data_IF_425310598953
#
_entry.id   IF_425310598953
#
_cell.length_a   1.000
_cell.length_b   1.000
_cell.length_c   1.000
_cell.angle_alpha   90.00
_cell.angle_beta   90.00
_cell.angle_gamma   90.00
#
_symmetry.space_group_name_H-M   'P 1'
#
loop_
_entity.id
_entity.type
_entity.pdbx_description
1 polymer ?
#
# COMPACT_ATOMS: atom_id res chain seq x y z
N UNK A 1 -31.94 8.12 25.78
CA UNK A 1 -31.33 8.39 24.62
C UNK A 1 -29.59 8.42 24.37
N UNK A 2 -29.82 7.24 24.28
CA UNK A 2 -27.98 6.66 24.26
C UNK A 2 -26.89 7.28 23.60
N UNK A 3 -25.87 7.20 24.96
CA UNK A 3 -24.55 7.85 24.18
C UNK A 3 -24.24 7.19 23.20
N UNK A 4 -23.75 7.93 22.20
CA UNK A 4 -23.23 7.40 21.03
C UNK A 4 -21.70 6.76 20.96
N UNK A 5 -21.22 5.78 20.59
CA UNK A 5 -20.49 4.66 20.89
C UNK A 5 -19.40 5.27 19.99
N UNK A 6 -18.57 5.61 20.98
CA UNK A 6 -17.17 6.02 20.76
C UNK A 6 -16.24 4.64 20.74
N UNK A 7 -16.34 4.44 19.40
CA UNK A 7 -15.48 2.79 18.68
C UNK A 7 -14.62 3.82 18.25
N UNK A 8 -13.22 4.11 18.80
CA UNK A 8 -11.79 3.98 18.60
C UNK A 8 -11.39 3.16 17.69
N UNK A 9 -11.05 3.50 16.01
CA UNK A 9 -10.69 2.28 15.73
C UNK A 9 -9.39 2.97 14.21
N UNK A 10 -8.32 2.39 14.64
CA UNK A 10 -6.93 2.96 13.64
C UNK A 10 -6.37 4.34 13.77
N UNK A 11 -5.41 4.87 14.73
CA UNK A 11 -4.76 5.13 14.54
C UNK A 11 -3.07 4.93 13.24
N UNK A 12 -2.55 5.49 12.72
CA UNK A 12 -1.33 5.28 12.62
C UNK A 12 -0.60 5.18 13.82
N UNK A 13 -0.10 4.08 13.86
CA UNK A 13 1.40 4.02 15.01
C UNK A 13 2.20 4.05 13.90
N UNK A 14 3.38 4.95 14.07
CA UNK A 14 4.49 5.24 14.23
C UNK A 14 5.29 3.76 14.36
N UNK A 15 6.41 3.14 13.39
CA UNK A 15 7.61 2.11 13.79
C UNK A 15 8.59 2.50 13.46
N UNK A 16 9.68 3.45 14.79
CA UNK A 16 11.15 3.75 14.41
C UNK A 16 11.49 2.82 14.53
N UNK A 17 12.03 2.98 13.41
CA UNK A 17 13.57 1.78 13.13
C UNK A 17 15.10 2.76 13.36
N UNK A 18 15.38 3.04 14.70
CA UNK A 18 16.60 3.70 15.12
C UNK A 18 17.93 3.34 14.11
N UNK A 19 18.08 2.23 13.47
CA UNK A 19 19.30 1.71 12.74
C UNK A 19 19.03 0.48 12.77
N UNK A 20 19.74 -0.10 11.67
CA UNK A 20 19.96 -1.66 11.29
C UNK A 20 21.29 -1.77 10.62
N UNK A 21 21.76 -2.27 11.79
CA UNK A 21 23.45 -2.25 11.67
C UNK A 21 23.62 -4.11 11.31
N UNK A 22 23.66 -3.99 10.16
CA UNK A 22 24.00 -5.45 9.42
C UNK A 22 25.49 -6.02 9.48
N UNK A 23 25.92 -6.90 10.60
CA UNK A 23 27.22 -7.41 10.53
C UNK A 23 26.46 -9.12 9.76
N UNK A 24 26.88 -9.47 8.96
CA UNK A 24 26.43 -10.60 8.29
C UNK A 24 27.06 -11.78 9.15
N UNK A 25 26.14 -12.49 9.79
CA UNK A 25 26.45 -13.91 10.64
C UNK A 25 24.95 -13.97 11.64
N UNK A 26 25.20 -15.63 11.75
CA UNK A 26 23.65 -15.88 12.32
C UNK A 26 22.92 -15.61 13.88
N UNK A 27 23.74 -14.52 14.87
CA UNK A 27 23.45 -13.68 15.49
C UNK A 27 23.02 -12.72 15.75
N UNK A 28 22.20 -11.86 14.14
CA UNK A 28 22.00 -10.53 13.70
C UNK A 28 20.16 -10.64 13.47
N UNK A 29 19.63 -11.55 13.93
CA UNK A 29 18.15 -11.47 13.81
C UNK A 29 18.07 -11.09 15.04
N UNK A 30 18.25 -11.40 16.53
CA UNK A 30 17.79 -10.82 17.88
C UNK A 30 18.75 -9.14 17.69
N UNK A 31 19.32 -8.95 16.88
CA UNK A 31 20.36 -7.34 17.35
C UNK A 31 18.93 -6.33 16.41
N UNK A 32 18.76 -7.06 15.24
CA UNK A 32 17.73 -6.08 14.70
C UNK A 32 16.45 -5.98 15.36
N UNK A 33 15.89 -7.02 15.87
CA UNK A 33 14.85 -6.71 16.84
C UNK A 33 14.99 -5.80 17.99
N UNK A 34 15.71 -5.51 18.47
CA UNK A 34 16.32 -4.78 19.57
C UNK A 34 16.28 -3.72 19.42
N UNK A 35 16.60 -3.19 18.07
CA UNK A 35 16.71 -1.31 17.39
C UNK A 35 15.12 -0.83 16.84
N UNK A 36 14.00 -2.03 16.79
CA UNK A 36 12.54 -1.37 16.65
C UNK A 36 12.46 -1.03 18.07
N UNK A 37 11.97 0.08 18.13
CA UNK A 37 11.24 0.66 19.70
C UNK A 37 9.76 0.00 19.35
N UNK A 38 9.26 -0.65 20.37
CA UNK A 38 7.82 -1.02 20.69
C UNK A 38 6.93 0.16 20.32
N UNK A 39 5.97 -0.08 18.95
CA UNK A 39 5.64 0.97 18.52
C UNK A 39 4.82 2.19 19.40
N UNK A 40 5.16 3.33 18.98
CA UNK A 40 4.72 4.60 20.54
C UNK A 40 3.49 5.26 19.65
N UNK A 41 2.54 5.26 20.72
CA UNK A 41 1.34 5.26 20.28
C UNK A 41 0.91 7.01 20.42
N UNK A 42 0.94 7.51 19.71
CA UNK A 42 0.08 9.02 19.81
C UNK A 42 -1.58 9.15 19.20
N UNK A 43 -1.96 10.14 20.19
CA UNK A 43 -3.50 10.46 19.55
C UNK A 43 -3.50 11.48 19.20
N UNK A 44 -4.10 11.06 17.68
CA UNK A 44 -4.82 12.42 16.51
C UNK A 44 -6.13 12.79 16.76
N UNK A 45 -6.30 14.16 16.62
CA UNK A 45 -7.94 14.48 16.98
C UNK A 45 -8.28 14.94 15.51
N UNK A 46 -9.77 15.00 14.84
CA UNK A 46 -10.26 14.92 13.97
C UNK A 46 -11.12 16.44 13.17
N UNK A 47 -10.93 16.87 12.34
CA UNK A 47 -11.32 18.41 12.10
C UNK A 47 -12.09 18.09 10.71
N UNK A 48 -11.22 17.27 9.59
CA UNK A 48 -12.18 16.86 8.40
C UNK A 48 -12.55 15.49 8.06
N UNK A 49 -13.47 15.41 7.88
CA UNK A 49 -14.03 13.89 7.27
C UNK A 49 -14.90 13.83 6.05
N UNK A 50 -15.33 12.36 5.52
CA UNK A 50 -15.82 12.41 4.24
C UNK A 50 -16.59 11.33 4.97
N UNK A 51 -18.09 11.52 4.72
CA UNK A 51 -19.09 10.44 5.34
C UNK A 51 -19.05 9.83 6.57
N UNK A 52 -18.68 10.71 7.73
CA UNK A 52 -17.83 10.10 8.86
C UNK A 52 -16.55 9.72 9.40
N UNK A 53 -15.67 9.18 8.44
CA UNK A 53 -14.85 8.85 8.18
C UNK A 53 -13.49 9.46 7.80
N UNK A 54 -12.03 9.31 8.55
CA UNK A 54 -10.93 10.15 8.14
C UNK A 54 -9.89 9.38 9.14
N UNK A 55 -8.55 9.98 8.80
CA UNK A 55 -7.75 9.09 9.34
C UNK A 55 -7.38 7.67 9.34
N UNK A 56 -7.99 6.98 8.20
CA UNK A 56 -7.14 5.66 7.93
C UNK A 56 -5.93 5.94 6.78
N UNK A 57 -5.04 6.13 7.82
CA UNK A 57 -3.62 6.21 6.95
C UNK A 57 -3.05 5.17 6.36
N UNK A 58 -2.56 5.36 5.15
CA UNK A 58 -2.42 4.06 4.26
C UNK A 58 -1.08 4.06 3.78
N UNK A 59 -0.58 4.92 3.96
CA UNK A 59 1.20 5.35 3.81
C UNK A 59 2.01 6.72 4.82
N UNK A 60 3.18 6.16 4.66
CA UNK A 60 4.15 7.06 5.43
C UNK A 60 5.60 7.65 4.80
N UNK A 61 5.86 9.08 4.58
CA UNK A 61 6.95 8.89 3.18
C UNK A 61 7.71 10.92 4.26
N UNK A 62 8.80 10.56 3.47
CA UNK A 62 9.12 11.86 3.77
C UNK A 62 9.49 12.61 2.27
N UNK A 63 8.79 14.14 2.14
CA UNK A 63 9.32 14.64 1.13
C UNK A 63 9.19 16.29 1.60
N UNK A 64 10.76 16.45 1.00
CA UNK A 64 10.98 18.44 0.92
C UNK A 64 10.75 18.09 2.85
N UNK A 65 11.39 17.55 3.74
CA UNK A 65 11.42 17.12 5.12
C UNK A 65 10.30 17.37 5.58
N UNK A 66 9.19 17.14 4.94
CA UNK A 66 7.79 16.66 5.17
C UNK A 66 7.33 15.56 5.77
N UNK A 67 7.23 15.08 6.58
CA UNK A 67 6.61 13.70 7.05
C UNK A 67 5.19 13.66 6.79
N UNK A 68 4.65 12.88 5.35
CA UNK A 68 3.52 13.28 4.96
C UNK A 68 2.60 12.00 5.26
N UNK A 69 1.24 12.21 5.18
CA UNK A 69 0.39 10.54 5.23
C UNK A 69 -0.89 10.91 4.79
N UNK A 70 -1.12 10.03 3.47
CA UNK A 70 -2.33 10.11 2.85
C UNK A 70 -3.70 9.47 3.59
N UNK A 71 -4.73 10.08 3.54
CA UNK A 71 -6.09 9.48 4.38
C UNK A 71 -7.06 8.84 3.43
N UNK A 72 -7.05 7.43 3.25
CA UNK A 72 -7.57 6.65 2.11
C UNK A 72 -8.76 7.03 1.75
N UNK A 73 -9.68 7.24 2.87
CA UNK A 73 -11.40 7.69 2.65
C UNK A 73 -11.41 9.28 1.78
N UNK A 74 -10.59 10.54 2.61
CA UNK A 74 -10.98 11.49 2.28
C UNK A 74 -9.61 12.02 1.51
N UNK A 75 -9.45 11.15 0.75
CA UNK A 75 -7.98 11.56 -0.69
C UNK A 75 -7.27 12.89 -0.09
N UNK A 76 -7.32 13.14 1.33
CA UNK A 76 -6.26 14.14 1.62
C UNK A 76 -4.85 13.54 1.95
N UNK A 77 -3.75 14.47 1.70
CA UNK A 77 -2.15 14.18 2.19
C UNK A 77 -1.89 15.15 3.40
N UNK A 78 -1.69 15.06 4.42
CA UNK A 78 -1.31 15.51 5.54
C UNK A 78 0.42 15.46 5.67
N UNK A 79 0.61 16.48 6.39
CA UNK A 79 1.67 16.89 7.08
C UNK A 79 2.16 16.58 8.21
N UNK A 80 2.43 15.30 9.07
CA UNK A 80 2.67 15.26 10.23
C UNK A 80 3.85 16.09 11.05
N UNK A 81 3.73 17.42 11.70
CA UNK A 81 4.06 17.73 12.26
C UNK A 81 4.19 18.27 14.06
N UNK A 82 5.03 17.32 14.13
CA UNK A 82 4.95 16.71 16.00
C UNK A 82 3.12 15.83 16.62
N UNK A 83 2.85 16.47 16.92
CA UNK A 83 1.32 15.97 17.64
C UNK A 83 -0.03 16.65 16.18
N UNK A 84 0.63 16.94 15.49
CA UNK A 84 -0.12 17.96 14.60
C UNK A 84 -0.66 17.07 13.17
N UNK A 85 -1.75 17.33 12.82
CA UNK A 85 -1.94 16.33 11.28
C UNK A 85 -2.18 17.95 10.65
N UNK A 86 -1.62 18.69 9.42
CA UNK A 86 -1.91 20.04 8.84
C UNK A 86 -2.35 19.02 7.41
N UNK A 87 -3.48 19.47 6.89
CA UNK A 87 -4.06 19.46 5.30
C UNK A 87 -3.02 20.24 4.03
N UNK A 88 -2.76 19.50 3.29
CA UNK A 88 -1.89 19.64 2.41
C UNK A 88 -1.99 19.87 0.83
N UNK A 89 -2.71 18.71 0.20
CA UNK A 89 -2.98 18.58 -0.77
C UNK A 89 -4.71 17.50 -0.67
N UNK A 90 -5.57 18.07 -1.62
CA UNK A 90 -6.98 17.34 -2.04
C UNK A 90 -6.54 16.31 -3.61
N UNK A 91 -6.85 15.12 -3.10
CA UNK A 91 -6.84 14.16 -4.33
C UNK A 91 -8.25 13.69 -4.43
N UNK A 92 -8.89 14.15 -6.10
CA UNK A 92 -9.99 13.76 -5.98
C UNK A 92 -9.72 12.11 -6.74
N UNK A 93 -10.94 10.78 -6.63
CA UNK A 93 -11.17 9.36 -7.21
C UNK A 93 -10.21 10.16 -8.75
N UNK A 94 -9.88 8.79 -9.29
CA UNK A 94 -9.79 8.43 -10.68
C UNK A 94 -8.91 9.41 -11.23
N UNK A 95 -9.66 10.42 -12.96
CA UNK A 95 -9.19 11.05 -13.52
C UNK A 95 -9.50 12.18 -13.15
N UNK A 96 -9.65 12.43 -11.47
CA UNK A 96 -9.39 14.32 -11.00
C UNK A 96 -10.47 14.80 -11.03
N UNK A 97 -11.85 14.44 -11.71
CA UNK A 97 -13.11 14.81 -12.38
C UNK A 97 -13.74 14.32 -11.16
N UNK A 98 -14.23 13.66 -10.26
CA UNK A 98 -15.12 12.58 -9.17
C UNK A 98 -15.31 13.32 -8.31
N UNK A 99 -16.44 13.17 -7.58
CA UNK A 99 -16.99 13.63 -6.56
C UNK A 99 -16.45 12.87 -5.50
N UNK A 100 -15.77 12.10 -5.15
CA UNK A 100 -15.27 10.81 -3.92
C UNK A 100 -13.70 11.38 -3.91
N UNK A 101 -13.01 10.93 -2.61
CA UNK A 101 -11.70 10.95 -2.25
C UNK A 101 -11.05 9.92 -2.92
N UNK A 102 -9.74 9.96 -3.50
CA UNK A 102 -9.02 9.07 -3.71
C UNK A 102 -8.65 8.37 -2.81
N UNK A 103 -8.39 6.74 -3.02
CA UNK A 103 -8.23 5.89 -2.26
C UNK A 103 -7.09 5.79 -2.33
N UNK A 104 -5.67 6.31 -1.71
CA UNK A 104 -4.62 6.46 -1.32
C UNK A 104 -4.17 5.32 -0.32
N UNK A 105 -3.39 4.10 -1.29
CA UNK A 105 -2.48 3.19 -0.59
C UNK A 105 -1.57 2.91 -0.33
N UNK A 106 -0.57 4.08 -1.32
CA UNK A 106 0.95 3.99 -1.65
C UNK A 106 1.52 4.93 -1.73
N UNK A 107 2.45 5.33 -1.26
CA UNK A 107 3.21 6.76 -1.58
C UNK A 107 4.72 6.51 -2.21
N UNK A 108 5.34 6.92 -2.82
CA UNK A 108 6.57 6.80 -3.05
C UNK A 108 7.76 8.48 -4.22
N UNK A 109 8.52 8.47 -4.11
CA UNK A 109 9.04 9.74 -4.78
C UNK A 109 9.99 9.08 -5.68
N UNK A 110 9.84 9.83 -7.08
CA UNK A 110 10.46 9.75 -7.82
C UNK A 110 10.63 11.15 -9.21
N UNK A 111 11.83 11.47 -9.35
CA UNK A 111 12.21 12.88 -9.65
C UNK A 111 11.52 14.24 -9.23
N UNK A 112 12.01 14.26 -8.34
CA UNK A 112 11.46 15.61 -7.36
C UNK A 112 9.30 15.43 -7.19
N UNK A 113 8.50 14.19 -7.29
CA UNK A 113 7.61 14.26 -7.37
C UNK A 113 6.99 13.06 -6.54
N UNK A 114 6.32 13.57 -5.77
CA UNK A 114 5.21 12.84 -4.70
C UNK A 114 4.28 11.76 -5.71
N UNK A 115 4.68 10.57 -5.88
CA UNK A 115 3.66 9.60 -6.53
C UNK A 115 2.70 8.62 -5.10
N UNK A 116 1.05 9.00 -5.63
CA UNK A 116 0.22 8.69 -4.71
C UNK A 116 -0.30 7.44 -5.41
N UNK A 117 -0.64 6.07 -5.15
CA UNK A 117 -1.26 5.48 -6.01
C UNK A 117 -2.49 4.61 -5.11
N UNK A 118 -3.44 3.86 -5.72
CA UNK A 118 -4.21 3.37 -5.39
C UNK A 118 -3.93 1.96 -5.69
N UNK A 119 -5.23 0.88 -4.84
CA UNK A 119 -4.57 -0.21 -5.24
C UNK A 119 -4.64 -1.28 -6.17
N UNK A 120 -4.97 -0.83 -7.45
CA UNK A 120 -4.88 -1.33 -8.73
C UNK A 120 -6.23 -1.84 -9.54
N UNK A 121 -7.40 -2.28 -8.20
CA UNK A 121 -8.13 -3.21 -8.50
C UNK A 121 -9.03 -2.38 -9.15
N UNK A 122 -9.90 -3.08 -10.42
CA UNK A 122 -10.79 -2.74 -11.70
C UNK A 122 -11.96 -3.32 -10.56
N UNK A 123 -13.31 -2.20 -9.81
CA UNK A 123 -14.33 -2.60 -9.34
C UNK A 123 -15.64 -3.05 -9.79
N UNK A 124 -16.65 -3.42 -10.08
CA UNK A 124 -18.16 -3.52 -9.94
C UNK A 124 -18.66 -2.09 -9.64
N UNK A 125 -19.13 -1.18 -10.67
CA UNK A 125 -19.76 0.22 -10.36
C UNK A 125 -21.36 -0.28 -9.76
N UNK A 126 -21.26 0.46 -8.71
CA UNK A 126 -22.49 0.54 -7.71
C UNK A 126 -23.96 0.22 -8.44
N UNK A 127 -23.91 0.86 -9.57
CA UNK A 127 -25.24 0.78 -11.16
C UNK A 127 -24.90 -0.91 -11.80
N UNK A 128 -24.06 -1.37 -11.87
CA UNK A 128 -24.17 -2.85 -12.04
C UNK A 128 -24.68 -4.10 -11.11
N UNK A 129 -25.85 -4.31 -11.23
CA UNK A 129 -26.12 -5.76 -10.31
C UNK A 129 -25.61 -7.07 -10.99
N UNK A 130 -24.62 -6.68 -11.87
CA UNK A 130 -24.50 -8.24 -12.02
C UNK A 130 -22.87 -8.57 -11.43
N UNK A 131 -22.53 -9.42 -11.21
CA UNK A 131 -21.61 -10.32 -10.67
C UNK A 131 -20.74 -10.50 -11.42
N UNK A 132 -19.44 -9.63 -11.53
CA UNK A 132 -18.18 -9.78 -12.53
C UNK A 132 -17.81 -11.10 -13.35
N UNK A 133 -18.27 -12.18 -12.21
CA UNK A 133 -18.18 -13.43 -12.75
C UNK A 133 -19.33 -13.84 -13.56
N UNK A 134 -20.58 -13.49 -13.86
CA UNK A 134 -21.18 -13.46 -15.14
C UNK A 134 -20.47 -12.87 -16.11
N UNK A 135 -19.80 -12.12 -16.11
CA UNK A 135 -18.90 -11.16 -17.06
C UNK A 135 -17.78 -11.57 -17.95
N UNK A 136 -17.42 -12.73 -16.85
CA UNK A 136 -16.68 -13.35 -17.36
C UNK A 136 -16.63 -14.38 -18.53
N UNK A 137 -18.40 -15.52 -17.87
CA UNK A 137 -18.49 -16.79 -18.22
C UNK A 137 -19.01 -16.05 -19.95
N UNK A 138 -19.46 -15.09 -19.84
CA UNK A 138 -21.06 -14.46 -21.04
C UNK A 138 -19.78 -14.22 -22.17
N UNK A 139 -18.55 -14.25 -22.18
CA UNK A 139 -17.35 -12.82 -23.37
C UNK A 139 -17.87 -11.83 -22.77
N UNK A 140 -18.44 -11.12 -22.71
CA UNK A 140 -19.22 -9.72 -22.30
C UNK A 140 -17.95 -8.70 -21.80
N UNK A 141 -16.64 -9.55 -21.05
CA UNK A 141 -15.56 -8.12 -20.92
C UNK A 141 -15.60 -7.13 -21.20
N UNK A 142 -16.07 -7.16 -23.30
CA UNK A 142 -15.95 -5.74 -23.83
C UNK A 142 -17.27 -5.36 -23.73
N UNK A 143 -18.70 -5.57 -23.34
CA UNK A 143 -20.17 -4.76 -23.15
C UNK A 143 -19.62 -4.45 -21.87
N UNK A 144 -19.18 -4.91 -20.40
CA UNK A 144 -19.54 -4.22 -19.34
C UNK A 144 -18.31 -2.98 -19.49
N UNK A 145 -17.21 -3.18 -20.04
CA UNK A 145 -16.77 -1.77 -20.60
C UNK A 145 -17.55 -0.46 -20.79
N UNK A 146 -18.72 -1.27 -21.61
CA UNK A 146 -19.67 0.54 -21.79
C UNK A 146 -20.02 0.83 -20.61
N UNK A 147 -20.16 0.14 -19.82
CA UNK A 147 -21.35 0.63 -18.64
C UNK A 147 -21.19 0.34 -17.04
N UNK A 148 -20.20 -0.49 -16.78
CA UNK A 148 -20.33 -1.57 -15.19
C UNK A 148 -18.98 -1.68 -14.61
N UNK A 149 -17.55 -0.84 -15.21
CA UNK A 149 -16.72 -1.40 -13.95
C UNK A 149 -16.39 0.12 -13.95
N UNK A 150 -15.44 0.27 -12.34
CA UNK A 150 -15.29 1.07 -11.99
C UNK A 150 -13.85 1.22 -12.17
N UNK A 151 -12.87 1.94 -12.68
CA UNK A 151 -11.77 1.87 -12.89
C UNK A 151 -10.62 3.11 -11.59
N UNK A 152 -11.05 3.71 -11.40
CA UNK A 152 -10.85 4.64 -10.35
C UNK A 152 -9.65 4.51 -9.59
N UNK A 153 -9.75 3.67 -9.18
CA UNK A 153 -8.10 2.95 -8.59
C UNK A 153 -7.54 1.97 -9.82
N UNK A 154 -7.44 2.15 -10.88
CA UNK A 154 -6.13 2.62 -12.00
C UNK A 154 -5.49 3.49 -11.91
N UNK A 155 -5.91 4.28 -11.30
CA UNK A 155 -5.05 6.16 -11.77
C UNK A 155 -4.27 5.88 -10.14
N UNK A 156 -3.09 7.10 -10.71
CA UNK A 156 -2.07 7.25 -10.01
C UNK A 156 -1.99 8.66 -9.80
N UNK A 157 -1.67 9.69 -8.79
CA UNK A 157 -1.48 11.20 -8.39
C UNK A 157 -0.24 11.21 -9.14
N UNK A 158 0.56 12.64 -9.42
CA UNK A 158 1.94 12.92 -9.07
C UNK A 158 1.52 14.50 -8.40
N UNK A 159 2.02 14.49 -7.27
CA UNK A 159 2.07 15.95 -6.82
C UNK A 159 3.44 16.68 -6.90
N UNK A 160 3.34 17.73 -6.88
CA UNK A 160 4.75 18.49 -7.56
C UNK A 160 5.18 19.08 -5.55
N UNK A 161 6.82 19.54 -5.34
CA UNK A 161 6.21 20.37 -3.92
C UNK A 161 5.56 20.98 -3.52
N UNK A 162 5.13 22.24 -4.49
CA UNK A 162 3.91 23.25 -4.75
C UNK A 162 2.83 22.91 -4.58
N UNK A 163 2.49 21.37 -5.04
CA UNK A 163 1.32 20.79 -4.33
C UNK A 163 0.49 20.96 -5.93
N UNK A 164 0.94 20.87 -6.50
CA UNK A 164 0.25 20.61 -8.29
C UNK A 164 -0.08 19.13 -8.47
N UNK A 165 -1.10 19.20 -9.03
CA UNK A 165 -1.85 17.73 -8.87
C UNK A 165 -1.85 16.85 -10.23
N UNK A 166 -1.14 16.18 -10.96
CA UNK A 166 -1.48 15.49 -12.21
C UNK A 166 -1.68 14.20 -12.42
N UNK A 167 -3.44 14.00 -13.02
CA UNK A 167 -3.77 12.42 -12.91
C UNK A 167 -3.00 11.53 -14.19
N UNK A 168 -2.63 10.56 -13.81
CA UNK A 168 -2.07 9.32 -14.51
C UNK A 168 -2.73 7.89 -14.66
N UNK A 169 -3.09 8.19 -15.58
CA UNK A 169 -3.69 6.63 -16.02
C UNK A 169 -3.09 5.49 -16.13
N UNK A 170 -2.59 4.54 -14.55
CA UNK A 170 -1.75 3.25 -15.05
C UNK A 170 -2.78 2.66 -15.15
N UNK A 171 -3.47 2.20 -15.97
CA UNK A 171 -3.92 0.85 -16.19
C UNK A 171 -3.83 -0.31 -16.80
N UNK A 172 -2.85 0.19 -17.91
CA UNK A 172 -2.05 -0.20 -19.15
C UNK A 172 -0.57 -1.14 -18.14
N UNK A 173 0.01 -0.13 -17.07
CA UNK A 173 0.84 -0.53 -16.49
C UNK A 173 0.88 -1.93 -15.33
N UNK A 174 -0.40 -1.35 -14.57
CA UNK A 174 -1.16 -2.52 -13.71
C UNK A 174 -1.37 -3.76 -14.19
N UNK A 175 -1.93 -3.38 -15.59
CA UNK A 175 -1.81 -4.95 -16.48
C UNK A 175 -0.73 -5.71 -16.62
N UNK A 176 -0.06 -4.94 -17.23
CA UNK A 176 1.52 -5.43 -17.49
C UNK A 176 1.65 -6.07 -16.42
N UNK A 177 2.22 -5.56 -14.85
CA UNK A 177 2.42 -6.18 -13.85
C UNK A 177 1.86 -7.98 -13.65
N UNK A 178 0.13 -7.55 -13.85
CA UNK A 178 -0.48 -8.90 -13.73
C UNK A 178 -0.17 -10.16 -14.74
N UNK A 179 0.22 -9.64 -16.20
CA UNK A 179 0.38 -10.76 -17.05
C UNK A 179 1.69 -11.42 -16.73
N UNK A 180 2.95 -10.32 -16.26
CA UNK A 180 4.25 -10.59 -15.74
C UNK A 180 4.65 -11.38 -14.63
N UNK A 181 3.83 -11.81 -13.80
CA UNK A 181 3.11 -12.97 -12.87
C UNK A 181 2.47 -13.79 -12.67
N UNK A 182 1.67 -14.01 -14.57
CA UNK A 182 0.78 -15.10 -15.01
C UNK A 182 -0.46 -15.00 -14.31
N UNK A 183 -0.75 -13.65 -13.89
CA UNK A 183 -2.07 -13.72 -13.54
C UNK A 183 -3.20 -12.81 -14.55
N UNK A 184 -3.92 -14.08 -14.96
CA UNK A 184 -4.92 -13.51 -15.91
C UNK A 184 -5.51 -12.18 -15.90
N UNK A 185 -6.41 -11.95 -17.47
CA UNK A 185 -7.37 -10.56 -17.46
C UNK A 185 -8.32 -10.82 -16.52
N UNK A 186 -8.97 -11.87 -15.92
CA UNK A 186 -9.57 -12.07 -15.16
C UNK A 186 -9.33 -12.21 -13.27
N UNK A 187 -8.28 -12.11 -13.16
CA UNK A 187 -7.37 -12.18 -11.97
C UNK A 187 -6.79 -10.62 -11.62
N UNK A 188 -6.45 -10.33 -10.42
CA UNK A 188 -6.25 -9.39 -10.04
C UNK A 188 -5.00 -9.14 -8.68
N UNK A 189 -4.55 -8.07 -9.44
CA UNK A 189 -3.35 -7.69 -8.08
C UNK A 189 -3.52 -6.76 -7.43
N UNK A 190 -3.61 -6.55 -6.11
CA UNK A 190 -3.61 -5.46 -5.15
C UNK A 190 -2.38 -4.87 -4.25
N UNK A 191 -2.37 -3.52 -4.85
CA UNK A 191 -1.22 -2.96 -4.75
C UNK A 191 -1.42 -1.90 -3.76
N UNK A 192 -0.80 -2.00 -2.19
CA UNK A 192 -0.24 -1.08 -1.24
C UNK A 192 1.41 -0.76 -0.71
N UNK A 193 1.96 -1.13 -1.55
CA UNK A 193 3.42 -1.25 -1.21
C UNK A 193 4.07 -0.94 -2.42
N UNK A 194 4.58 0.22 -3.01
CA UNK A 194 5.63 0.81 -3.87
C UNK A 194 6.44 1.81 -3.51
N UNK A 195 7.22 1.34 -4.12
CA UNK A 195 8.73 2.20 -3.79
C UNK A 195 9.55 2.52 -5.04
N UNK A 196 10.37 3.61 -5.85
CA UNK A 196 11.24 3.87 -6.57
C UNK A 196 12.95 3.95 -5.64
N UNK A 197 13.63 2.97 -6.04
CA UNK A 197 15.00 3.24 -5.27
C UNK A 197 15.73 4.14 -6.93
N UNK A 198 15.93 5.19 -6.19
CA UNK A 198 16.92 6.12 -7.31
C UNK A 198 18.31 5.16 -7.37
N UNK A 199 19.10 4.86 -6.71
CA UNK A 199 20.05 3.75 -6.73
C UNK A 199 20.26 2.76 -7.41
N UNK A 200 18.87 2.30 -7.76
CA UNK A 200 19.01 0.45 -8.12
C UNK A 200 18.00 1.09 -9.83
N UNK A 201 18.11 2.51 -9.60
CA UNK A 201 17.06 2.82 -10.87
C UNK A 201 16.00 1.86 -11.21
N UNK A 202 15.22 1.69 -10.58
CA UNK A 202 14.09 0.62 -10.52
C UNK A 202 12.89 0.99 -9.33
N UNK A 203 11.29 0.40 -10.08
CA UNK A 203 10.19 0.72 -9.39
C UNK A 203 10.21 -1.17 -8.65
N UNK A 204 9.96 -1.17 -7.46
CA UNK A 204 9.54 -2.32 -6.80
C UNK A 204 8.08 -2.02 -6.05
N UNK A 205 7.63 -3.30 -6.37
CA UNK A 205 6.26 -3.54 -5.48
C UNK A 205 6.42 -4.94 -5.17
N UNK A 206 5.53 -4.68 -3.76
CA UNK A 206 5.29 -5.83 -2.86
C UNK A 206 3.99 -5.69 -3.20
N UNK A 207 2.88 -6.74 -3.53
CA UNK A 207 1.41 -6.85 -3.62
C UNK A 207 1.22 -6.98 -2.30
N UNK A 208 -0.07 -6.59 -1.98
CA UNK A 208 -0.50 -7.25 -0.80
C UNK A 208 -1.45 -8.67 -1.08
N UNK A 209 -2.28 -8.31 -1.95
CA UNK A 209 -2.74 -9.09 -2.45
C UNK A 209 -2.86 -9.74 -3.87
N UNK A 210 -2.89 -11.31 -4.64
CA UNK A 210 -2.74 -12.06 -5.79
C UNK A 210 -3.47 -12.76 -6.13
N UNK A 211 -4.49 -13.20 -6.97
CA UNK A 211 -5.25 -13.91 -7.47
C UNK A 211 -5.91 -13.98 -8.69
N UNK A 212 -5.75 -15.56 -9.18
CA UNK A 212 -6.30 -15.66 -10.94
C UNK A 212 -7.36 -15.91 -10.99
N UNK A 213 -8.39 -15.40 -10.04
CA UNK A 213 -9.95 -15.23 -10.00
C UNK A 213 -10.41 -14.21 -9.61
N UNK A 214 -11.78 -13.44 -10.04
CA UNK A 214 -12.26 -12.22 -10.18
C UNK A 214 -12.26 -11.85 -8.37
N UNK A 215 -12.22 -10.50 -8.25
CA UNK A 215 -11.75 -9.70 -7.43
C UNK A 215 -13.34 -10.38 -6.19
N UNK A 216 -13.09 -10.38 -5.49
CA UNK A 216 -14.44 -11.23 -3.72
C UNK A 216 -14.04 -10.65 -2.50
N UNK A 217 -14.25 -9.71 -2.12
CA UNK A 217 -14.23 -8.63 -0.84
C UNK A 217 -13.79 -9.95 0.73
N UNK A 218 -15.13 -11.23 0.02
CA UNK A 218 -15.18 -12.20 1.15
C UNK A 218 -14.12 -12.93 1.42
N UNK A 219 -13.42 -12.91 -0.03
CA UNK A 219 -12.32 -14.54 -0.06
C UNK A 219 -11.16 -13.44 -0.26
N UNK A 220 -10.71 -12.34 -0.37
CA UNK A 220 -9.37 -11.46 -0.11
C UNK A 220 -8.60 -11.46 0.68
N UNK A 221 -9.48 -11.53 2.20
CA UNK A 221 -8.49 -11.86 3.29
C UNK A 221 -7.63 -13.14 2.77
N UNK A 222 -7.65 -13.99 2.42
CA UNK A 222 -6.85 -15.16 1.96
C UNK A 222 -6.51 -14.87 0.94
N UNK A 223 -6.09 -13.89 0.10
CA UNK A 223 -5.54 -13.54 -1.05
C UNK A 223 -3.91 -13.01 -0.82
N UNK A 224 -3.50 -13.36 0.35
CA UNK A 224 -1.68 -12.61 0.57
C UNK A 224 -0.54 -13.37 -0.13
N UNK A 225 0.25 -12.41 -0.53
CA UNK A 225 1.70 -12.83 -1.50
C UNK A 225 2.86 -12.59 -1.13
N UNK A 226 3.45 -13.30 -1.35
CA UNK A 226 4.93 -13.47 -1.25
C UNK A 226 5.97 -12.78 -2.41
N UNK A 227 5.31 -12.14 -3.21
CA UNK A 227 6.21 -11.90 -4.83
C UNK A 227 6.96 -10.26 -4.25
N UNK A 228 7.73 -10.42 -4.88
CA UNK A 228 8.51 -9.22 -5.10
C UNK A 228 8.63 -8.82 -6.73
N UNK A 229 8.12 -7.80 -7.12
CA UNK A 229 8.00 -7.41 -8.58
C UNK A 229 9.13 -5.88 -8.37
N UNK A 230 9.76 -6.16 -9.87
CA UNK A 230 10.20 -4.71 -10.01
C UNK A 230 10.18 -4.43 -11.79
N UNK A 231 11.16 -3.48 -11.93
CA UNK A 231 11.02 -2.71 -13.05
C UNK A 231 11.79 -1.43 -13.43
N UNK A 232 12.54 -1.44 -14.20
CA UNK A 232 12.91 -0.18 -14.48
C UNK A 232 12.26 0.98 -15.26
N UNK A 233 11.35 0.54 -15.91
CA UNK A 233 10.72 1.41 -17.10
C UNK A 233 9.24 1.59 -17.15
N UNK A 234 9.10 0.50 -16.34
CA UNK A 234 7.03 -0.01 -15.96
C UNK A 234 6.62 -0.35 -17.36
N UNK A 235 7.59 -1.02 -18.17
CA UNK A 235 7.36 -1.84 -19.64
C UNK A 235 7.99 -2.99 -19.05
N UNK A 236 8.81 -3.21 -18.77
CA UNK A 236 9.40 -4.44 -18.80
C UNK A 236 9.38 -4.95 -16.73
N UNK A 237 8.97 -5.80 -16.95
CA UNK A 237 8.80 -6.41 -15.18
C UNK A 237 9.24 -8.29 -15.21
N UNK A 238 10.25 -7.83 -13.77
CA UNK A 238 10.45 -9.35 -13.58
C UNK A 238 9.85 -9.49 -11.96
N UNK A 239 9.80 -10.73 -11.48
CA UNK A 239 9.82 -10.62 -10.37
C UNK A 239 10.54 -12.22 -9.59
N UNK A 240 10.47 -12.20 -8.28
CA UNK A 240 10.93 -12.77 -7.57
C UNK A 240 10.10 -13.33 -6.22
N UNK A 241 10.34 -13.92 -5.95
CA UNK A 241 9.84 -14.96 -4.40
C UNK A 241 9.97 -14.44 -2.90
N UNK A 242 9.43 -14.09 -2.06
CA UNK A 242 10.20 -13.95 -0.71
C UNK A 242 10.09 -14.72 0.09
N UNK A 243 10.22 -15.97 0.96
CA UNK A 243 10.13 -16.60 1.70
C UNK A 243 9.07 -17.30 1.58
N UNK A 244 8.16 -18.07 2.15
CA UNK A 244 6.77 -18.98 1.94
C UNK A 244 5.93 -18.04 1.94
N UNK A 245 4.98 -18.32 0.95
CA UNK A 245 3.45 -17.70 1.23
C UNK A 245 2.83 -18.04 2.07
N UNK A 246 2.21 -16.89 3.23
CA UNK A 246 1.21 -17.07 4.13
C UNK A 246 0.09 -16.10 3.09
N UNK A 247 -0.89 -16.67 2.83
CA UNK A 247 -2.39 -16.79 2.81
C UNK A 247 -2.91 -14.83 3.67
N UNK A 248 -2.89 -14.99 4.74
CA UNK A 248 -3.59 -14.06 5.13
C UNK A 248 -2.65 -12.78 6.05
N UNK A 249 -1.49 -12.86 5.67
CA UNK A 249 -0.48 -11.97 5.48
C UNK A 249 -0.96 -11.06 3.67
N UNK A 250 -0.70 -10.52 4.17
CA UNK A 250 -0.11 -9.14 2.74
C UNK A 250 0.57 -8.07 3.35
N UNK A 251 1.78 -7.59 2.08
CA UNK A 251 2.07 -6.39 1.99
C UNK A 251 1.61 -4.92 2.53
N UNK A 252 2.05 -4.30 3.44
CA UNK A 252 0.89 -2.96 3.80
C UNK A 252 2.19 -2.05 3.46
N UNK A 253 3.16 -2.14 3.44
CA UNK A 253 4.08 -0.68 3.45
C UNK A 253 5.66 -1.60 3.17
N UNK A 254 6.21 -1.04 2.60
CA UNK A 254 7.80 -1.43 2.63
C UNK A 254 8.82 0.15 2.58
N UNK A 255 10.06 0.16 2.86
CA UNK A 255 11.40 1.49 2.58
C UNK A 255 12.22 0.23 2.66
N UNK A 256 13.16 1.06 1.93
CA UNK A 256 15.04 0.72 1.62
C UNK A 256 15.88 1.01 2.95
N UNK A 257 16.23 0.13 3.23
CA UNK A 257 17.27 0.61 4.64
C UNK A 257 18.25 1.55 4.21
N UNK A 258 18.17 2.22 4.85
CA UNK A 258 19.65 3.73 4.79
C UNK A 258 20.82 2.66 4.88
N UNK A 259 21.70 3.54 3.90
CA UNK A 259 23.29 2.81 3.69
C UNK A 259 23.50 1.30 2.98
N UNK A 260 22.45 1.17 2.40
CA UNK A 260 22.50 -0.47 2.16
C UNK A 260 22.16 -0.44 0.56
N UNK A 261 22.80 0.76 -0.04
CA UNK A 261 22.49 1.16 -1.45
C UNK A 261 21.46 0.47 -1.76
N UNK A 262 19.94 0.42 -1.26
CA UNK A 262 19.29 0.31 -1.43
C UNK A 262 18.66 -1.23 -1.94
N UNK A 263 19.63 -2.23 -1.11
CA UNK A 263 19.67 -3.40 -1.56
C UNK A 263 18.85 -4.51 -0.75
N UNK A 264 18.93 -4.19 0.98
CA UNK A 264 17.82 -4.51 1.89
C UNK A 264 16.63 -3.51 1.94
N UNK A 265 15.35 -4.49 2.11
CA UNK A 265 14.28 -3.84 2.37
C UNK A 265 13.92 -4.46 3.81
N UNK A 266 13.05 -3.54 4.60
CA UNK A 266 12.33 -3.61 5.68
C UNK A 266 10.76 -3.49 5.30
N UNK A 267 9.88 -4.63 5.52
CA UNK A 267 8.40 -5.05 4.67
C UNK A 267 8.02 -4.84 5.99
N UNK A 268 6.51 -4.21 6.27
CA UNK A 268 5.67 -4.70 6.74
C UNK A 268 4.68 -5.60 5.93
N UNK A 269 3.80 -6.56 6.87
CA UNK A 269 2.59 -7.29 6.57
C UNK A 269 1.37 -6.85 7.31
N UNK A 270 0.51 -7.41 7.03
CA UNK A 270 -0.58 -7.37 8.18
C UNK A 270 -1.87 -7.97 7.59
N UNK A 271 -2.38 -8.81 8.66
CA UNK A 271 -3.59 -9.91 8.64
C UNK A 271 -4.64 -8.93 9.19
N UNK A 272 -5.81 -9.33 8.42
CA UNK A 272 -7.49 -9.07 8.46
C UNK A 272 -8.46 -10.69 8.90
N UNK A 273 -8.10 -11.18 9.47
CA UNK A 273 -9.69 -12.35 9.88
C UNK A 273 -10.07 -12.19 10.53
N UNK A 274 -11.75 -12.20 9.89
CA UNK A 274 -12.64 -11.84 10.79
C UNK A 274 -12.36 -10.07 11.68
N UNK A 275 -12.78 -10.36 12.74
CA UNK A 275 -12.66 -8.80 13.46
C UNK A 275 -10.72 -9.11 14.18
N UNK A 276 -10.24 -9.99 13.90
CA UNK A 276 -8.50 -9.75 14.70
C UNK A 276 -8.25 -9.23 13.44
N UNK A 277 -7.16 -8.11 13.99
CA UNK A 277 -5.78 -7.80 13.18
C UNK A 277 -4.20 -8.02 13.72
N UNK A 278 -3.40 -8.34 12.72
CA UNK A 278 -1.95 -7.98 13.16
C UNK A 278 -1.19 -7.47 12.05
N UNK A 279 0.31 -7.16 12.74
CA UNK A 279 1.11 -6.66 12.03
C UNK A 279 2.30 -7.61 12.15
N UNK A 280 3.26 -7.81 11.27
CA UNK A 280 4.29 -8.78 11.02
C UNK A 280 5.29 -7.64 10.11
N UNK A 281 6.71 -7.66 11.15
CA UNK A 281 7.63 -6.48 10.38
C UNK A 281 8.62 -7.95 9.55
N UNK A 282 9.41 -8.06 8.38
CA UNK A 282 9.98 -8.65 7.73
C UNK A 282 11.29 -7.85 7.01
N UNK A 283 12.43 -8.53 7.10
CA UNK A 283 13.55 -8.10 6.57
C UNK A 283 14.24 -9.18 5.03
N UNK A 284 14.38 -8.52 3.98
CA UNK A 284 14.96 -9.33 3.27
C UNK A 284 15.91 -8.22 1.87
N UNK A 285 16.41 -8.93 1.16
CA UNK A 285 17.23 -8.18 -0.13
C UNK A 285 16.72 -8.42 -1.01
N UNK A 286 16.98 -7.36 -2.15
CA UNK A 286 16.66 -7.30 -3.53
C UNK A 286 16.44 -8.26 -4.25
N UNK A 287 17.20 -9.26 -3.93
CA UNK A 287 17.35 -10.78 -4.62
C UNK A 287 16.18 -11.35 -3.89
N UNK A 288 15.64 -11.36 -3.03
CA UNK A 288 14.42 -12.30 -2.21
C UNK A 288 15.24 -12.75 -1.25
N UNK A 289 16.31 -12.46 -0.82
CA UNK A 289 16.86 -13.36 0.26
C UNK A 289 16.68 -13.07 1.70
N UNK A 290 15.44 -13.39 2.56
CA UNK A 290 14.74 -13.22 3.80
C UNK A 290 16.23 -13.28 4.99
N UNK A 291 16.23 -12.25 5.30
CA UNK A 291 17.00 -11.68 6.50
C UNK A 291 16.62 -12.45 7.98
N UNK A 292 15.10 -11.12 8.13
CA UNK A 292 14.06 -11.41 9.36
C UNK A 292 12.69 -11.99 8.55
N UNK A 293 12.53 -13.30 9.55
CA UNK A 293 11.25 -14.12 8.56
C UNK A 293 10.29 -13.26 9.25
N UNK A 294 9.11 -13.21 9.19
CA UNK A 294 8.03 -12.32 9.45
C UNK A 294 7.83 -12.79 11.18
N UNK A 295 7.95 -11.36 11.76
CA UNK A 295 8.30 -11.39 13.25
C UNK A 295 6.77 -10.58 13.66
N UNK A 296 5.78 -10.80 14.39
CA UNK A 296 4.67 -10.00 14.89
C UNK A 296 5.08 -8.93 16.10
N UNK A 297 4.84 -7.85 15.40
CA UNK A 297 4.48 -6.84 16.17
C UNK A 297 3.27 -6.71 17.39
N UNK A 298 3.64 -6.40 17.82
CA UNK A 298 2.88 -6.12 20.11
C UNK A 298 1.58 -5.32 19.46
N UNK A 299 0.08 -5.70 19.43
CA UNK A 299 -0.35 -5.05 20.15
C UNK A 299 -1.85 -5.51 18.14
N UNK A 300 -3.01 -5.36 18.35
CA UNK A 300 -3.71 -5.77 17.49
C UNK A 300 -4.52 -4.66 16.57
N UNK A 301 -2.78 -3.87 16.06
CA UNK A 301 -3.24 -2.95 14.59
C UNK A 301 -2.71 -3.51 13.31
N UNK A 302 -2.87 -2.67 12.73
CA UNK A 302 -3.09 -2.93 11.43
C UNK A 302 -2.06 -1.56 10.82
N UNK A 303 -0.54 -1.65 10.68
CA UNK A 303 0.18 -0.27 10.40
C UNK A 303 0.48 -0.81 8.74
N UNK A 304 0.26 0.57 8.26
CA UNK A 304 0.69 0.83 6.60
C UNK A 304 1.55 1.67 6.15
N UNK A 305 1.91 1.42 6.74
CA UNK A 305 3.02 2.60 6.79
C UNK A 305 4.56 2.86 7.33
N UNK A 306 5.80 2.87 6.96
CA UNK A 306 7.20 2.98 7.76
C UNK A 306 8.40 3.48 7.10
N UNK A 307 8.92 4.29 8.16
CA UNK A 307 9.80 5.10 8.00
C UNK A 307 11.27 4.95 8.77
N UNK A 308 12.22 5.50 8.43
CA UNK A 308 13.65 5.62 8.99
C UNK A 308 13.13 7.19 9.85
N UNK A 309 13.39 7.35 10.69
CA UNK A 309 13.90 8.75 11.70
C UNK A 309 15.39 9.30 11.90
#
# INVERSE_FOLDING_TARGET
MDPLNMNCLSSPILIEIHKLVTSYGEQSSEKCLNQIDSPEKHSRSRSLNIKGRAMELSDLTVFHNRILTPDDKTGMISEIRGDQIIPWVFLNSGPGNTTEGFKCEWMTIKDDLLYVGSNGIVSANNKCKMPLFYCSILGCFKAATKHGLDRNNMWVKTVTPKGEVTHRNWTDIYNKIKASVGISEAGYIKHEAVQWSAKQRRWFFLPRKAANTPYNRAEDDMKGTNLLISSPDLVHFEFKTVGERNPERGYSAFTFIPDTNDELIVALKTKEIGDSTATFITVFNINGKVILEDTELKGDYKFEGVYFI
#
